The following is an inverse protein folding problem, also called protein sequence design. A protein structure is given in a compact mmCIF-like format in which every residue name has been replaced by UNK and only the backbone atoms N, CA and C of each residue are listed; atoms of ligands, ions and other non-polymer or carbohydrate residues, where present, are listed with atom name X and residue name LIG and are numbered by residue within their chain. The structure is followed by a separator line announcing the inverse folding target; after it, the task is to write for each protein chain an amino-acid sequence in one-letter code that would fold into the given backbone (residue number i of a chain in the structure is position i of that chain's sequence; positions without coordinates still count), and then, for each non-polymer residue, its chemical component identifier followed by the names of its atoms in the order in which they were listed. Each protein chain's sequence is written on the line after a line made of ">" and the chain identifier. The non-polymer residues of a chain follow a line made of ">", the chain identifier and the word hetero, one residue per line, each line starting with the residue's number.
data_IF_011801225534
#
_entry.id   IF_011801225534
#
_cell.length_a   1.000
_cell.length_b   1.000
_cell.length_c   1.000
_cell.angle_alpha   90.00
_cell.angle_beta   90.00
_cell.angle_gamma   90.00
#
_symmetry.space_group_name_H-M   'P 1'
#
loop_
_entity.id
_entity.type
_entity.pdbx_description
1 polymer ?
#
# COMPACT_ATOMS: atom_id res chain seq x y z
N UNK A 1 -7.52 -1.97 16.44
CA UNK A 1 -7.57 -0.72 16.78
C UNK A 1 -5.94 0.00 17.12
N UNK A 2 -5.80 -0.07 18.00
CA UNK A 2 -4.21 0.55 18.76
C UNK A 2 -3.18 0.96 17.32
N UNK A 3 -2.64 -0.35 16.63
CA UNK A 3 -1.65 0.17 15.76
C UNK A 3 -2.04 0.76 14.70
N UNK A 4 -3.27 0.61 14.28
CA UNK A 4 -4.04 1.53 13.19
C UNK A 4 -3.70 3.63 13.68
N UNK A 5 -4.15 3.53 14.77
CA UNK A 5 -4.07 4.88 15.63
C UNK A 5 -2.35 5.17 15.51
N UNK A 6 -1.88 4.39 15.89
CA UNK A 6 -0.24 4.78 15.83
C UNK A 6 0.55 4.85 14.76
N UNK A 7 -0.17 4.50 13.83
CA UNK A 7 0.33 4.63 12.10
C UNK A 7 -0.19 5.97 11.77
N UNK A 8 -1.67 6.10 11.77
CA UNK A 8 -1.96 7.84 11.40
C UNK A 8 -1.76 8.69 11.65
N UNK A 9 -1.05 8.63 13.58
CA UNK A 9 -0.48 9.79 14.36
C UNK A 9 0.99 9.69 13.52
N UNK A 10 1.68 8.97 13.65
CA UNK A 10 2.60 8.90 13.25
C UNK A 10 3.31 9.11 11.55
N UNK A 11 2.56 8.78 10.76
CA UNK A 11 3.08 8.73 9.32
C UNK A 11 1.58 9.48 8.81
N UNK A 12 0.48 8.99 8.71
CA UNK A 12 -0.36 9.89 7.68
C UNK A 12 -0.70 11.55 8.06
N UNK A 13 -1.21 11.61 9.44
CA UNK A 13 -1.34 12.81 9.51
C UNK A 13 0.04 14.05 9.26
N UNK A 14 1.38 13.19 9.69
CA UNK A 14 2.80 14.15 9.83
C UNK A 14 2.97 14.46 7.76
N UNK A 15 1.93 13.19 7.15
CA UNK A 15 2.76 13.86 5.74
C UNK A 15 1.59 14.60 5.04
N UNK A 16 0.11 15.25 5.59
CA UNK A 16 -0.79 15.75 5.38
C UNK A 16 -0.61 17.38 6.00
N UNK A 17 0.53 17.31 6.36
CA UNK A 17 0.72 18.84 7.09
C UNK A 17 -0.35 19.72 8.05
N UNK A 18 -1.70 18.72 7.89
CA UNK A 18 -2.93 19.49 8.33
C UNK A 18 -3.83 19.89 7.58
N UNK A 19 -3.58 19.57 5.96
CA UNK A 19 -4.33 20.08 5.12
C UNK A 19 -5.79 19.18 4.85
N UNK A 20 -5.80 18.30 5.45
CA UNK A 20 -6.50 17.51 5.42
C UNK A 20 -6.48 16.46 3.92
N UNK A 21 -7.70 15.45 4.19
CA UNK A 21 -7.84 14.57 2.55
C UNK A 21 -8.52 13.79 2.56
N UNK A 22 -8.49 13.20 1.58
CA UNK A 22 -9.42 11.88 1.43
C UNK A 22 -8.55 10.57 1.94
N UNK A 23 -8.86 9.90 2.95
CA UNK A 23 -8.29 8.37 2.92
C UNK A 23 -9.23 7.34 2.59
N UNK A 24 -8.51 6.54 1.69
CA UNK A 24 -9.26 5.44 1.08
C UNK A 24 -8.76 4.11 1.51
N UNK A 25 -9.84 3.25 2.34
CA UNK A 25 -9.39 2.04 2.83
C UNK A 25 -9.98 1.24 2.54
N UNK A 26 -10.08 0.04 2.73
CA UNK A 26 -10.86 -1.25 2.81
C UNK A 26 -11.59 -0.96 3.98
N UNK A 27 -12.75 -2.29 4.11
CA UNK A 27 -14.13 -2.27 5.19
C UNK A 27 -13.62 -3.14 6.20
N UNK A 28 -12.36 -3.45 6.86
CA UNK A 28 -12.50 -4.21 7.82
C UNK A 28 -12.18 -2.95 8.69
N UNK A 29 -13.25 -4.01 10.32
CA UNK A 29 -13.43 -3.25 11.74
C UNK A 29 -12.32 -2.96 12.00
N UNK A 30 -11.01 -2.64 12.00
CA UNK A 30 -9.73 -2.50 12.20
C UNK A 30 -9.79 -0.66 11.36
N UNK A 31 -10.07 -0.36 10.47
CA UNK A 31 -10.31 0.54 9.89
C UNK A 31 -11.40 1.68 10.27
N UNK A 32 -12.47 0.86 10.26
CA UNK A 32 -13.85 1.70 10.10
C UNK A 32 -13.98 1.89 11.84
N UNK A 33 -13.03 1.38 13.06
CA UNK A 33 -13.52 1.49 14.09
C UNK A 33 -14.13 2.79 14.63
N UNK A 34 -14.34 3.22 15.75
CA UNK A 34 -14.95 4.36 16.25
C UNK A 34 -13.15 5.25 16.41
N UNK A 35 -12.34 4.49 17.58
CA UNK A 35 -11.54 5.60 17.34
C UNK A 35 -11.03 6.02 16.34
N UNK A 36 -10.63 5.24 14.99
CA UNK A 36 -10.14 5.77 13.95
C UNK A 36 -10.98 6.79 13.11
N UNK A 37 -12.62 6.46 13.06
CA UNK A 37 -13.41 7.73 12.62
C UNK A 37 -12.93 9.05 13.64
N UNK A 38 -12.90 8.93 14.85
CA UNK A 38 -12.55 10.24 15.64
C UNK A 38 -11.14 10.71 15.25
N UNK A 39 -10.16 9.71 15.25
CA UNK A 39 -8.70 10.50 14.75
C UNK A 39 -8.94 11.11 13.30
N UNK A 40 -9.10 10.44 12.21
CA UNK A 40 -9.96 11.42 10.97
C UNK A 40 -10.61 12.74 11.32
N UNK A 41 -11.42 12.63 12.05
CA UNK A 41 -12.26 13.65 12.24
C UNK A 41 -11.88 14.99 12.73
N UNK A 42 -11.27 14.62 13.72
CA UNK A 42 -9.92 15.33 14.25
C UNK A 42 -9.07 16.31 13.76
N UNK A 43 -8.06 15.22 12.51
CA UNK A 43 -7.67 15.94 11.38
C UNK A 43 -8.45 16.21 10.19
N UNK A 44 -9.26 16.83 9.86
CA UNK A 44 -9.77 17.07 8.49
C UNK A 44 -9.42 16.00 7.68
N UNK A 45 -9.48 14.68 7.87
CA UNK A 45 -9.94 13.58 6.77
C UNK A 45 -11.02 12.97 6.61
N UNK A 46 -11.44 12.81 5.72
CA UNK A 46 -12.83 12.07 4.88
C UNK A 46 -12.29 10.83 4.75
N UNK A 47 -12.60 9.44 5.08
CA UNK A 47 -12.50 8.57 4.58
C UNK A 47 -13.35 8.03 3.39
N UNK A 48 -13.08 7.49 2.43
CA UNK A 48 -13.63 6.67 1.41
C UNK A 48 -13.43 4.99 1.50
N UNK A 49 -14.54 4.37 2.50
CA UNK A 49 -14.76 2.75 1.96
C UNK A 49 -15.10 2.34 1.21
N UNK A 50 -13.92 1.71 0.82
CA UNK A 50 -14.36 0.47 -0.58
C UNK A 50 -14.82 -0.95 -0.12
N UNK A 51 -16.16 -1.58 -0.11
CA UNK A 51 -17.19 -2.50 0.47
C UNK A 51 -16.11 -4.05 -0.12
N UNK A 52 -16.62 -5.02 1.19
CA UNK A 52 -16.02 -5.90 0.68
C UNK A 52 -16.15 -6.89 -0.56
N UNK A 53 -15.36 -7.65 -0.84
CA UNK A 53 -15.15 -7.91 -2.47
C UNK A 53 -14.58 -7.22 -3.45
N UNK A 54 -14.51 -5.66 -2.76
CA UNK A 54 -14.32 -4.90 -4.11
C UNK A 54 -12.85 -4.69 -3.92
N UNK A 55 -11.98 -4.45 -3.16
CA UNK A 55 -11.15 -4.13 -1.94
C UNK A 55 -10.09 -3.91 -3.41
N UNK A 56 -9.45 -5.74 -4.04
CA UNK A 56 -8.59 -5.85 -4.87
C UNK A 56 -9.02 -4.96 -6.12
N UNK A 57 -9.78 -4.79 -6.62
CA UNK A 57 -10.23 -3.82 -7.68
C UNK A 57 -9.81 -2.34 -8.04
N UNK A 58 -10.34 -2.09 -6.96
CA UNK A 58 -10.76 -0.37 -6.20
C UNK A 58 -10.10 0.02 -5.34
N UNK A 59 -8.77 -0.62 -4.58
CA UNK A 59 -7.52 -0.12 -3.64
C UNK A 59 -7.00 0.49 -4.53
N UNK A 60 -6.47 1.47 -5.15
CA UNK A 60 -5.25 2.17 -5.38
C UNK A 60 -3.99 1.34 -4.65
N UNK A 61 -3.92 1.21 -4.02
CA UNK A 61 -2.50 0.36 -3.02
C UNK A 61 -2.52 -1.11 -3.55
N UNK A 62 -3.72 -1.51 -3.79
CA UNK A 62 -3.23 -3.37 -4.09
C UNK A 62 -2.26 -2.98 -5.24
N UNK A 63 -2.42 -2.34 -6.08
CA UNK A 63 -1.64 -2.08 -7.43
C UNK A 63 -0.03 -1.74 -6.93
N UNK A 64 0.27 -0.93 -6.34
CA UNK A 64 1.42 -0.55 -5.38
C UNK A 64 1.76 -1.62 -5.08
N UNK A 65 1.15 -2.34 -4.38
CA UNK A 65 1.87 -3.56 -3.76
C UNK A 65 1.78 -4.61 -4.25
N UNK A 66 0.98 -5.10 -5.49
CA UNK A 66 1.80 -6.03 -6.75
C UNK A 66 2.46 -5.56 -7.54
N UNK A 67 3.12 -4.66 -7.81
CA UNK A 67 4.62 -3.74 -8.44
C UNK A 67 5.72 -4.27 -7.30
N UNK A 68 5.42 -3.96 -5.71
CA UNK A 68 6.39 -4.14 -4.88
C UNK A 68 6.55 -5.62 -5.11
N UNK A 69 5.04 -6.23 -4.69
CA UNK A 69 5.45 -7.80 -4.86
C UNK A 69 6.27 -8.44 -5.93
N UNK A 70 6.48 -7.96 -7.11
CA UNK A 70 6.69 -8.70 -8.35
C UNK A 70 8.31 -7.89 -8.32
N UNK A 71 8.62 -6.81 -7.86
CA UNK A 71 10.37 -6.54 -7.86
C UNK A 71 10.79 -7.40 -6.57
N UNK A 72 10.29 -8.11 -5.24
CA UNK A 72 10.57 -8.62 -4.38
C UNK A 72 10.50 -9.96 -4.93
N UNK A 73 9.69 -10.17 -5.77
CA UNK A 73 9.98 -12.13 -6.66
C UNK A 73 10.87 -11.86 -7.34
N UNK A 74 11.31 -11.07 -7.91
CA UNK A 74 12.57 -10.83 -9.07
C UNK A 74 13.89 -10.79 -8.39
N UNK A 75 13.98 -10.26 -7.07
CA UNK A 75 15.35 -10.44 -6.66
C UNK A 75 15.56 -11.71 -5.28
N UNK A 76 13.98 -12.83 -5.20
CA UNK A 76 13.59 -13.80 -4.67
C UNK A 76 14.76 -14.91 -5.97
N UNK A 77 13.98 -14.78 -6.72
CA UNK A 77 14.56 -15.94 -8.18
C UNK A 77 15.78 -15.55 -8.34
N UNK A 78 16.33 -14.57 -8.75
CA UNK A 78 17.97 -13.94 -8.90
C UNK A 78 18.41 -14.56 -7.98
N UNK A 79 18.42 -14.30 -6.55
CA UNK A 79 19.09 -15.41 -5.38
C UNK A 79 19.26 -16.51 -5.12
N UNK A 80 17.90 -17.03 -5.78
CA UNK A 80 17.15 -18.85 -5.86
C UNK A 80 18.24 -19.35 -6.81
N UNK A 81 18.80 -18.79 -7.87
CA UNK A 81 19.15 -19.14 -9.04
C UNK A 81 20.89 -19.13 -9.08
N UNK A 82 21.32 -18.29 -8.56
CA UNK A 82 23.02 -17.77 -8.21
C UNK A 82 23.20 -19.11 -6.87
N UNK A 83 22.18 -19.99 -6.77
CA UNK A 83 22.73 -21.17 -5.47
C UNK A 83 23.13 -22.41 -6.32
N UNK A 84 24.42 -22.78 -6.68
CA UNK A 84 24.84 -24.15 -7.39
C UNK A 84 24.68 -25.17 -6.69
N UNK A 85 24.59 -25.71 -5.40
CA UNK A 85 24.38 -26.41 -4.44
C UNK A 85 23.57 -26.83 -3.38
N UNK A 86 23.04 -25.62 -2.68
CA UNK A 86 21.88 -25.98 -1.97
C UNK A 86 20.78 -25.14 -1.80
N UNK A 87 19.53 -25.04 -2.03
CA UNK A 87 18.19 -24.23 -1.82
C UNK A 87 18.90 -23.48 -0.87
N UNK A 88 19.09 -22.54 -0.10
CA UNK A 88 18.95 -21.59 0.99
C UNK A 88 17.76 -21.26 1.41
N UNK A 89 16.87 -21.09 1.62
CA UNK A 89 15.69 -19.87 2.02
C UNK A 89 16.25 -18.52 2.32
N UNK A 90 15.29 -17.38 1.61
CA UNK A 90 16.10 -15.93 1.91
C UNK A 90 16.08 -15.73 3.50
N UNK A 91 16.97 -15.37 4.12
CA UNK A 91 16.68 -15.03 5.57
C UNK A 91 15.55 -14.08 5.91
N UNK A 92 15.05 -13.66 7.17
CA UNK A 92 14.44 -12.39 7.57
C UNK A 92 15.13 -11.25 7.44
N UNK A 93 15.96 -11.07 7.68
CA UNK A 93 17.17 -9.82 7.39
C UNK A 93 17.01 -9.42 5.95
N UNK A 94 17.44 -10.70 4.66
CA UNK A 94 17.23 -10.53 3.28
C UNK A 94 16.24 -10.09 3.05
N UNK A 95 14.99 -10.53 3.14
CA UNK A 95 14.03 -10.28 2.64
C UNK A 95 13.93 -9.00 3.36
N UNK A 96 13.97 -8.34 4.31
CA UNK A 96 14.01 -6.87 4.69
C UNK A 96 15.07 -6.02 3.72
N UNK A 97 16.05 -6.13 4.01
CA UNK A 97 16.95 -5.38 2.57
C UNK A 97 16.34 -4.89 1.61
N UNK A 98 15.52 -6.36 0.70
CA UNK A 98 15.17 -6.03 -0.56
C UNK A 98 13.83 -5.46 -0.13
N UNK A 99 13.03 -5.74 0.66
CA UNK A 99 12.10 -4.72 0.47
C UNK A 99 12.23 -3.18 0.88
N UNK A 100 13.50 -2.66 1.63
CA UNK A 100 14.09 -1.59 1.65
C UNK A 100 14.32 -0.68 0.45
N UNK A 101 15.07 -2.07 -0.22
CA UNK A 101 15.74 -1.56 -1.87
C UNK A 101 14.39 -1.47 -2.72
N UNK A 102 13.46 -2.25 -2.57
CA UNK A 102 12.30 -2.29 -3.49
C UNK A 102 11.70 -0.94 -3.43
N UNK A 103 11.07 -0.59 -2.07
CA UNK A 103 10.25 0.73 -1.62
C UNK A 103 11.38 2.08 -2.04
N UNK A 104 12.72 1.77 -2.06
CA UNK A 104 13.07 2.94 -2.40
C UNK A 104 13.23 3.57 -3.97
N UNK A 105 13.52 2.07 -4.60
CA UNK A 105 13.02 2.06 -5.96
C UNK A 105 11.72 2.62 -6.72
N UNK A 106 10.92 2.10 -6.21
CA UNK A 106 9.37 2.56 -5.65
C UNK A 106 9.44 4.00 -5.53
N UNK A 107 9.79 4.40 -4.65
CA UNK A 107 9.48 5.78 -4.26
C UNK A 107 9.99 6.92 -5.31
N UNK A 108 11.16 6.41 -6.43
CA UNK A 108 11.63 7.58 -7.47
C UNK A 108 10.82 8.02 -7.84
N UNK A 109 9.14 6.72 -8.50
CA UNK A 109 8.42 6.87 -9.55
C UNK A 109 7.10 6.87 -8.84
N UNK A 110 7.17 7.68 -7.42
CA UNK A 110 6.23 7.53 -6.61
C UNK A 110 4.71 8.07 -7.20
N UNK A 111 5.27 9.00 -7.89
CA UNK A 111 3.88 10.09 -8.47
C UNK A 111 3.13 9.74 -9.49
N UNK A 112 4.19 8.93 -10.39
CA UNK A 112 3.74 7.80 -11.62
C UNK A 112 3.18 7.18 -11.40
N UNK A 113 3.85 5.80 -10.51
CA UNK A 113 3.00 4.84 -9.88
C UNK A 113 1.42 5.17 -9.24
N UNK A 114 1.44 6.24 -8.21
CA UNK A 114 0.25 6.67 -7.88
C UNK A 114 -0.54 7.09 -8.86
N UNK A 115 -0.74 7.68 -9.74
CA UNK A 115 -1.63 8.46 -11.15
C UNK A 115 -1.43 7.37 -11.91
N UNK A 116 -0.83 5.97 -12.05
CA UNK A 116 -0.95 4.53 -13.01
C UNK A 116 -2.52 3.82 -12.32
N UNK A 117 -2.25 3.76 -10.66
CA UNK A 117 -2.94 3.21 -9.74
C UNK A 117 -4.33 3.47 -9.86
N UNK A 118 -4.65 5.11 -9.60
CA UNK A 118 -5.81 5.79 -9.83
C UNK A 118 -6.56 5.79 -10.58
N UNK A 119 -5.65 6.20 -12.02
CA UNK A 119 -6.29 6.43 -13.24
C UNK A 119 -7.03 4.96 -13.67
N UNK A 120 -6.24 3.14 -13.75
CA UNK A 120 -7.09 2.42 -13.36
C UNK A 120 -7.98 2.02 -12.97
N UNK A 121 -7.89 2.55 -11.36
CA UNK A 121 -9.47 2.18 -10.71
C UNK A 121 -10.63 3.34 -11.66
N UNK A 122 -10.12 4.31 -11.91
CA UNK A 122 -11.35 5.22 -12.81
C UNK A 122 -11.76 4.71 -14.01
N UNK A 123 -11.16 4.47 -15.01
CA UNK A 123 -10.85 3.85 -16.29
C UNK A 123 -11.62 2.42 -16.32
N UNK A 124 -11.42 1.42 -15.20
CA UNK A 124 -11.66 0.18 -15.75
C UNK A 124 -13.31 0.17 -15.51
N UNK A 125 -14.27 1.08 -15.33
CA UNK A 125 -15.06 0.72 -15.44
C UNK A 125 -16.64 1.45 -16.25
N UNK A 126 -15.65 2.13 -17.37
CA UNK A 126 -16.17 2.42 -18.76
C UNK A 126 -16.34 1.55 -19.15
N UNK A 127 -17.81 1.02 -19.31
CA UNK A 127 -18.03 -0.04 -20.42
C UNK A 127 -17.65 0.88 -21.99
N UNK A 128 -17.00 0.12 -22.49
CA UNK A 128 -16.79 0.33 -24.00
C UNK A 128 -18.09 0.61 -24.76
N UNK A 129 -18.45 1.76 -25.18
CA UNK A 129 -19.54 2.15 -25.92
C UNK A 129 -19.80 1.74 -27.28
#
# INVERSE_FOLDING_TARGET
>A
SHSSILWLSNVCFKQLHGIGGVLITDCFNVHTSQPVQQALTDHHVTQAVIPEGCAFKLLPAIRVCMLFKSMLEELCQVFLANQMTTIKTPSPDQLYHWAVRVHRDLAKHQKEDIRAAFNKMLLCNSPTV
#
